data_IF_076514405580
#
_entry.id   IF_076514405580
#
_cell.length_a   1.000
_cell.length_b   1.000
_cell.length_c   1.000
_cell.angle_alpha   90.00
_cell.angle_beta   90.00
_cell.angle_gamma   90.00
#
_symmetry.space_group_name_H-M   'P 1'
#
loop_
_entity.id
_entity.type
_entity.pdbx_description
1 polymer ?
#
# COMPACT_ATOMS: atom_id res chain seq x y z
N UNK A 1 -14.33 -4.16 10.77
CA UNK A 1 -16.02 -4.78 11.23
C UNK A 1 -16.31 -5.72 10.62
N UNK A 2 -17.06 -5.94 9.48
CA UNK A 2 -17.60 -6.57 8.69
C UNK A 2 -16.69 -8.14 8.80
N UNK A 3 -15.53 -7.93 8.77
CA UNK A 3 -14.69 -9.08 8.44
C UNK A 3 -14.76 -9.71 9.85
N UNK A 4 -14.88 -9.61 10.97
CA UNK A 4 -14.64 -9.54 12.47
C UNK A 4 -15.96 -10.46 12.48
N UNK A 5 -17.13 -9.78 12.23
CA UNK A 5 -18.50 -10.18 12.08
C UNK A 5 -18.70 -11.28 11.59
N UNK A 6 -17.98 -11.41 10.35
CA UNK A 6 -18.62 -12.72 9.25
C UNK A 6 -18.33 -13.93 9.97
N UNK A 7 -17.64 -14.34 10.96
CA UNK A 7 -17.63 -15.73 11.58
C UNK A 7 -18.78 -15.87 12.12
N UNK A 8 -19.78 -14.89 12.59
CA UNK A 8 -21.22 -15.32 13.40
C UNK A 8 -22.18 -14.89 12.62
N UNK A 9 -22.11 -14.00 11.82
CA UNK A 9 -23.35 -13.58 10.63
C UNK A 9 -22.68 -13.78 9.15
N UNK A 10 -24.09 -13.88 8.73
CA UNK A 10 -24.18 -13.80 7.25
C UNK A 10 -23.52 -12.64 6.47
N UNK A 11 -22.22 -12.37 5.90
CA UNK A 11 -22.11 -11.24 4.90
C UNK A 11 -22.65 -10.93 4.41
N UNK A 12 -23.44 -11.35 3.59
CA UNK A 12 -24.94 -10.50 2.72
C UNK A 12 -25.81 -9.90 4.07
N UNK A 13 -26.23 -10.12 5.14
CA UNK A 13 -26.84 -9.40 6.25
C UNK A 13 -25.96 -7.98 6.67
N UNK A 14 -25.02 -9.09 6.99
CA UNK A 14 -23.66 -7.45 7.36
C UNK A 14 -24.08 -6.84 6.56
N UNK A 15 -23.79 -6.89 4.89
CA UNK A 15 -23.54 -6.29 3.85
C UNK A 15 -24.62 -4.72 3.83
N UNK A 16 -25.75 -5.62 4.20
CA UNK A 16 -26.96 -4.92 4.21
C UNK A 16 -27.10 -3.91 5.50
N UNK A 17 -26.67 -4.39 6.73
CA UNK A 17 -26.49 -4.05 7.95
C UNK A 17 -25.59 -2.37 7.26
N UNK A 18 -24.48 -2.45 6.83
CA UNK A 18 -23.70 -1.74 7.08
C UNK A 18 -23.94 -0.74 6.09
N UNK A 19 -24.97 -0.69 5.18
CA UNK A 19 -24.86 -0.23 3.55
C UNK A 19 -23.86 -0.54 2.57
N UNK A 20 -23.35 -1.67 2.61
CA UNK A 20 -21.84 -1.99 1.60
C UNK A 20 -22.51 -2.88 0.99
N UNK A 21 -22.47 -2.77 -0.73
CA UNK A 21 -22.44 -3.53 -1.59
C UNK A 21 -21.82 -5.07 -1.44
N UNK A 22 -22.26 -6.00 -1.90
CA UNK A 22 -21.37 -7.63 -1.89
C UNK A 22 -19.66 -7.37 -2.71
N UNK A 23 -20.28 -6.78 -3.93
CA UNK A 23 -19.22 -6.72 -4.55
C UNK A 23 -18.04 -5.63 -3.63
N UNK A 24 -18.42 -4.76 -3.46
CA UNK A 24 -17.51 -3.40 -2.65
C UNK A 24 -16.67 -4.68 -1.44
N UNK A 25 -17.48 -5.25 -0.59
CA UNK A 25 -16.69 -6.19 0.71
C UNK A 25 -15.68 -7.02 -0.16
N UNK A 26 -16.24 -7.66 -1.14
CA UNK A 26 -15.28 -8.94 -1.46
C UNK A 26 -13.99 -8.24 -2.39
N UNK A 27 -14.21 -7.39 -2.61
CA UNK A 27 -13.42 -6.30 -3.51
C UNK A 27 -12.13 -5.37 -2.29
N UNK A 28 -12.83 -5.21 -1.45
CA UNK A 28 -12.05 -4.95 -0.27
C UNK A 28 -11.08 -5.95 0.09
N UNK A 29 -11.51 -7.19 0.70
CA UNK A 29 -11.10 -8.30 1.19
C UNK A 29 -10.26 -8.94 0.26
N UNK A 30 -10.47 -8.95 -0.69
CA UNK A 30 -8.98 -9.69 -1.95
C UNK A 30 -7.99 -8.59 -1.66
N UNK A 31 -8.60 -6.98 -1.52
CA UNK A 31 -6.94 -6.06 -1.86
C UNK A 31 -6.36 -6.27 -0.26
N UNK A 32 -7.32 -6.25 1.00
CA UNK A 32 -6.54 -6.64 2.05
C UNK A 32 -5.43 -7.90 2.34
N UNK A 33 -6.34 -9.14 1.88
CA UNK A 33 -6.01 -10.60 1.72
C UNK A 33 -4.34 -10.72 1.12
N UNK A 34 -4.29 -9.56 -0.17
CA UNK A 34 -3.16 -9.76 -1.41
C UNK A 34 -2.48 -8.06 -0.79
N UNK A 35 -1.83 -8.37 0.39
CA UNK A 35 -0.84 -7.36 0.15
C UNK A 35 0.29 -6.93 -1.27
N UNK A 36 0.22 -5.68 -1.59
CA UNK A 36 0.86 -5.47 -2.76
C UNK A 36 2.55 -5.67 -2.66
N UNK A 37 3.11 -6.61 -2.67
CA UNK A 37 4.35 -6.67 -2.30
C UNK A 37 5.48 -6.13 -3.10
N UNK A 38 4.73 -6.06 -4.39
CA UNK A 38 5.72 -4.94 -4.82
C UNK A 38 5.86 -4.03 -4.28
N UNK A 39 4.54 -3.58 -4.27
CA UNK A 39 4.30 -1.90 -3.57
C UNK A 39 5.15 -1.83 -1.78
N UNK A 40 5.36 -3.07 -1.32
CA UNK A 40 6.40 -3.38 -0.12
C UNK A 40 7.49 -2.99 0.05
N UNK A 41 7.86 -3.33 -1.04
CA UNK A 41 9.62 -3.45 -1.81
C UNK A 41 9.92 -2.19 -2.11
N UNK A 42 9.34 -1.35 -3.00
CA UNK A 42 9.56 -0.39 -3.50
C UNK A 42 9.62 0.48 -2.09
N UNK A 43 8.79 0.42 -1.01
CA UNK A 43 8.94 1.53 -0.38
C UNK A 43 9.75 1.19 0.80
N UNK A 44 10.06 -0.14 0.97
CA UNK A 44 11.84 -0.64 1.46
C UNK A 44 12.47 0.35 1.12
N UNK A 45 12.86 0.35 -0.28
CA UNK A 45 13.93 0.98 -0.90
C UNK A 45 14.03 2.42 -1.20
N UNK A 46 12.77 3.12 -1.16
CA UNK A 46 12.34 4.00 -1.20
C UNK A 46 13.02 4.74 0.23
N UNK A 47 12.86 3.88 1.12
CA UNK A 47 13.07 4.37 2.89
C UNK A 47 14.42 4.57 3.46
N UNK A 48 15.23 3.25 2.54
CA UNK A 48 16.82 3.47 2.77
C UNK A 48 17.17 4.16 1.95
N UNK A 49 16.90 4.63 0.89
CA UNK A 49 17.55 5.24 -0.23
C UNK A 49 17.27 7.01 0.39
N UNK A 50 16.60 7.39 1.30
CA UNK A 50 15.87 8.31 2.47
C UNK A 50 16.95 8.64 3.58
N UNK A 51 17.07 7.13 4.05
CA UNK A 51 17.65 7.58 5.51
C UNK A 51 19.06 7.32 4.85
N UNK A 52 19.71 7.07 4.01
CA UNK A 52 21.26 6.74 3.42
C UNK A 52 21.11 8.20 3.21
N UNK A 53 20.48 9.16 2.44
CA UNK A 53 20.52 10.81 2.04
C UNK A 53 20.48 11.67 3.27
N UNK A 54 20.14 11.11 4.54
CA UNK A 54 20.28 11.86 5.65
C UNK A 54 18.85 13.00 5.26
N UNK A 55 17.60 12.34 5.02
CA UNK A 55 16.62 12.56 5.13
C UNK A 55 16.87 14.11 3.56
N UNK A 56 17.64 14.02 2.95
CA UNK A 56 17.98 15.37 2.09
C UNK A 56 17.06 15.10 0.71
N UNK A 57 17.73 13.74 0.21
CA UNK A 57 17.18 13.78 -0.92
C UNK A 57 15.27 13.88 -1.33
N UNK A 58 15.38 14.52 -2.05
CA UNK A 58 13.74 14.77 -2.27
C UNK A 58 13.82 13.83 -3.26
N UNK A 59 12.09 13.97 -3.54
CA UNK A 59 11.76 12.67 -4.43
C UNK A 59 12.19 12.45 -6.13
N UNK A 60 12.94 13.63 -7.04
CA UNK A 60 13.42 13.43 -7.90
C UNK A 60 14.36 12.94 -7.67
N UNK A 61 15.70 13.28 -6.75
CA UNK A 61 16.61 12.45 -6.04
C UNK A 61 16.19 10.73 -5.78
N UNK A 62 15.44 10.48 -5.31
CA UNK A 62 14.95 8.91 -5.07
C UNK A 62 14.72 8.70 -6.08
N UNK A 63 13.92 9.15 -7.17
CA UNK A 63 13.74 8.34 -8.87
C UNK A 63 14.99 8.34 -9.51
N UNK A 64 16.09 9.06 -9.03
CA UNK A 64 17.32 8.91 -9.86
C UNK A 64 17.99 7.34 -9.32
N UNK A 65 18.40 7.22 -8.08
CA UNK A 65 18.68 6.44 -7.16
C UNK A 65 17.82 5.26 -7.26
N UNK A 66 16.70 5.20 -7.39
CA UNK A 66 15.81 3.82 -7.82
C UNK A 66 16.22 3.17 -9.48
N UNK A 67 16.19 4.35 -9.99
CA UNK A 67 16.83 3.98 -11.54
C UNK A 67 17.98 3.48 -11.53
N UNK A 68 19.24 3.90 -10.85
CA UNK A 68 20.19 3.27 -10.75
C UNK A 68 20.43 2.00 -10.15
N UNK A 69 19.47 1.72 -9.37
CA UNK A 69 19.66 0.51 -8.66
C UNK A 69 19.03 -0.94 -9.66
N UNK A 70 18.44 -0.31 -10.58
CA UNK A 70 17.77 -0.93 -11.47
C UNK A 70 16.29 -1.06 -11.51
N UNK A 71 15.43 -0.09 -10.91
CA UNK A 71 14.05 -0.22 -10.66
C UNK A 71 13.40 0.97 -11.28
N UNK A 72 12.27 0.13 -12.07
CA UNK A 72 11.93 1.27 -13.20
C UNK A 72 10.54 1.58 -11.77
N UNK A 73 10.73 2.61 -11.64
CA UNK A 73 9.71 3.75 -10.73
C UNK A 73 9.87 4.90 -11.19
N UNK A 74 8.49 5.63 -10.92
CA UNK A 74 8.28 7.16 -11.15
C UNK A 74 8.14 8.47 -10.22
N UNK A 75 8.15 9.27 -10.54
CA UNK A 75 8.26 10.34 -9.23
C UNK A 75 6.53 9.92 -8.51
N UNK A 76 5.62 9.76 -8.90
CA UNK A 76 3.88 9.36 -9.14
C UNK A 76 4.38 8.52 -8.18
N UNK A 77 4.91 7.22 -8.45
CA UNK A 77 4.97 6.07 -7.33
C UNK A 77 5.80 6.53 -5.99
N UNK A 78 7.32 7.15 -6.30
CA UNK A 78 8.02 7.53 -5.12
C UNK A 78 7.14 8.44 -4.17
N UNK A 79 6.17 9.25 -4.82
CA UNK A 79 5.11 10.64 -3.91
C UNK A 79 4.27 9.78 -2.94
N UNK A 80 3.72 8.69 -3.66
CA UNK A 80 2.46 8.24 -2.73
C UNK A 80 3.18 6.88 -2.33
N UNK A 81 4.38 6.65 -2.14
CA UNK A 81 4.71 5.40 -0.98
C UNK A 81 5.27 6.65 0.32
N UNK A 82 4.53 6.48 1.17
CA UNK A 82 4.62 7.28 2.53
C UNK A 82 6.64 6.97 3.59
N UNK A 83 6.97 8.23 2.96
CA UNK A 83 7.94 8.39 4.05
C UNK A 83 7.52 8.17 5.62
N UNK A 84 8.20 6.99 6.31
CA UNK A 84 7.85 6.77 7.49
C UNK A 84 9.12 5.54 8.09
N UNK A 85 9.18 6.43 9.41
CA UNK A 85 10.17 5.10 9.47
C UNK A 85 9.24 4.24 10.40
N UNK A 86 9.88 2.73 10.20
CA UNK A 86 9.15 1.40 10.67
C UNK A 86 9.86 1.32 12.15
#
# INVERSE_FOLDING_TARGET
MIDQLSTQEPVDWLCAVFDVTRSCYYAHRLRRRNPDVERLRLRSRVNELFTQSRSAAGSRSIVSMMQEDGEQIGRFKVRVLPLTEN
#
